data_IF_764913130310
#
_entry.id   IF_764913130310
#
_cell.length_a   1.000
_cell.length_b   1.000
_cell.length_c   1.000
_cell.angle_alpha   90.00
_cell.angle_beta   90.00
_cell.angle_gamma   90.00
#
_symmetry.space_group_name_H-M   'P 1'
#
loop_
_entity.id
_entity.type
_entity.pdbx_description
1 polymer ?
#
# COMPACT_ATOMS: atom_id res chain seq x y z
N UNK A 1 -14.87 7.33 -0.58
CA UNK A 1 -14.60 6.29 0.19
C UNK A 1 -14.07 5.25 -0.80
N UNK A 2 -13.05 4.39 -0.58
CA UNK A 2 -12.74 3.56 -1.35
C UNK A 2 -13.21 2.43 -0.52
N UNK A 3 -13.51 1.31 -1.55
CA UNK A 3 -14.15 0.11 -1.40
C UNK A 3 -12.93 -1.19 -1.44
N UNK A 4 -13.18 -1.23 -0.49
CA UNK A 4 -12.49 -2.91 0.24
C UNK A 4 -13.02 -4.02 -0.05
N UNK A 5 -12.55 -4.33 -0.55
CA UNK A 5 -13.07 -5.63 -1.54
C UNK A 5 -12.78 -7.06 -0.49
N UNK A 6 -13.65 -8.03 0.00
CA UNK A 6 -12.99 -9.38 0.68
C UNK A 6 -13.42 -10.42 -0.17
N UNK A 7 -12.57 -11.40 -0.72
CA UNK A 7 -13.16 -12.61 -1.39
C UNK A 7 -13.59 -13.35 -0.68
N UNK A 8 -15.47 -13.52 -0.84
CA UNK A 8 -15.68 -14.62 -0.09
C UNK A 8 -15.83 -15.88 -1.11
N UNK A 9 -15.40 -17.04 -0.26
CA UNK A 9 -15.67 -18.23 -0.86
C UNK A 9 -16.95 -18.45 -0.32
N UNK A 10 -17.89 -18.47 -1.33
CA UNK A 10 -18.94 -19.23 -1.68
C UNK A 10 -19.89 -18.66 -2.33
N UNK A 11 -20.49 -19.07 -3.34
CA UNK A 11 -21.67 -19.76 -4.36
C UNK A 11 -22.63 -17.85 -4.05
N UNK A 12 -22.46 -17.27 -5.30
CA UNK A 12 -23.67 -16.14 -5.96
C UNK A 12 -22.80 -15.66 -7.73
N UNK A 13 -24.39 -16.46 -8.16
CA UNK A 13 -23.86 -16.23 -10.04
C UNK A 13 -23.89 -14.61 -9.95
N UNK A 14 -23.14 -14.18 -10.91
CA UNK A 14 -23.09 -12.62 -11.43
C UNK A 14 -22.63 -11.27 -11.47
N UNK A 15 -21.23 -10.92 -11.61
CA UNK A 15 -20.39 -10.16 -11.87
C UNK A 15 -19.05 -10.53 -11.41
N UNK A 16 -18.13 -10.80 -12.54
CA UNK A 16 -16.46 -11.28 -12.47
C UNK A 16 -16.44 -9.02 -11.65
N UNK A 17 -16.22 -9.46 -11.09
CA UNK A 17 -15.21 -7.90 -10.78
C UNK A 17 -14.23 -7.77 -11.67
N UNK A 18 -14.27 -6.72 -12.12
CA UNK A 18 -13.69 -6.79 -13.22
C UNK A 18 -12.78 -4.84 -12.73
N UNK A 19 -11.69 -4.75 -12.82
CA UNK A 19 -10.78 -3.45 -12.84
C UNK A 19 -9.48 -3.33 -13.74
N UNK A 20 -9.95 -2.07 -14.01
CA UNK A 20 -8.17 -1.58 -14.67
C UNK A 20 -6.96 -1.44 -14.06
N UNK A 21 -7.47 -1.63 -12.39
CA UNK A 21 -5.87 -1.72 -11.53
C UNK A 21 -5.12 -2.73 -11.31
N UNK A 22 -5.55 -3.48 -11.78
CA UNK A 22 -4.00 -4.80 -11.47
C UNK A 22 -5.08 -6.35 -11.91
N UNK A 23 -4.66 -7.16 -11.12
CA UNK A 23 -5.32 -8.34 -10.84
C UNK A 23 -6.07 -8.37 -9.66
N UNK A 24 -7.54 -8.98 -9.89
CA UNK A 24 -8.31 -8.34 -8.56
C UNK A 24 -7.99 -8.76 -7.26
N UNK A 25 -8.16 -8.08 -6.11
CA UNK A 25 -8.06 -8.19 -5.45
C UNK A 25 -6.79 -8.42 -4.43
N UNK A 26 -5.42 -8.31 -5.68
CA UNK A 26 -4.36 -8.30 -5.08
C UNK A 26 -3.94 -6.63 -4.23
N UNK A 27 -2.69 -6.97 -3.57
CA UNK A 27 -2.48 -5.86 -2.86
C UNK A 27 -1.89 -4.61 -3.51
N UNK A 28 -0.98 -4.79 -4.60
CA UNK A 28 -0.54 -3.40 -5.47
C UNK A 28 -2.08 -2.99 -6.54
N UNK A 29 -2.85 -4.27 -6.65
CA UNK A 29 -4.26 -3.33 -7.60
C UNK A 29 -4.97 -2.60 -6.27
N UNK A 30 -5.30 -2.92 -5.35
CA UNK A 30 -5.77 -1.70 -4.08
C UNK A 30 -5.44 -0.45 -4.22
N UNK A 31 -4.12 -0.63 -4.11
CA UNK A 31 -3.23 0.71 -4.11
C UNK A 31 -3.24 1.72 -4.94
N UNK A 32 -3.46 0.85 -6.50
CA UNK A 32 -3.49 1.21 -7.69
C UNK A 32 -5.14 2.07 -7.89
N UNK A 33 -5.73 1.05 -7.11
CA UNK A 33 -7.39 1.65 -7.18
C UNK A 33 -7.78 2.58 -6.48
N UNK A 34 -7.22 2.55 -4.96
CA UNK A 34 -7.47 4.04 -4.14
C UNK A 34 -7.22 5.09 -4.93
N UNK A 35 -5.54 5.44 -5.43
CA UNK A 35 -4.81 6.75 -6.34
C UNK A 35 -6.02 7.04 -7.64
N UNK A 36 -6.62 5.96 -7.92
CA UNK A 36 -7.13 6.25 -9.06
C UNK A 36 -8.28 6.28 -8.73
N UNK A 37 -9.19 6.06 -7.81
CA UNK A 37 -10.25 6.87 -7.40
C UNK A 37 -10.84 7.92 -6.35
N UNK A 38 -9.65 8.13 -5.50
CA UNK A 38 -9.25 9.11 -4.65
C UNK A 38 -8.79 10.32 -5.54
N UNK A 39 -7.81 10.30 -6.32
CA UNK A 39 -6.33 11.09 -6.77
C UNK A 39 -6.83 11.32 -8.37
N UNK A 40 -7.32 10.20 -9.17
CA UNK A 40 -7.47 10.47 -10.57
C UNK A 40 -6.01 10.01 -10.64
N UNK A 41 -4.92 9.58 -10.04
CA UNK A 41 -3.39 8.96 -10.30
C UNK A 41 -2.93 7.39 -10.53
N UNK A 42 -2.45 7.23 -11.08
CA UNK A 42 -1.93 5.92 -11.23
C UNK A 42 -0.27 5.49 -11.26
N UNK A 43 -0.02 4.31 -11.74
CA UNK A 43 1.76 3.69 -12.14
C UNK A 43 1.70 3.32 -12.93
N UNK A 44 3.04 2.67 -13.81
CA UNK A 44 3.15 1.98 -14.32
C UNK A 44 2.56 0.45 -14.31
N UNK A 45 2.66 -0.96 -15.00
CA UNK A 45 2.49 -1.76 -14.85
C UNK A 45 3.59 -2.49 -13.80
N UNK A 46 3.56 -3.20 -12.99
CA UNK A 46 4.53 -4.20 -12.18
C UNK A 46 4.44 -5.25 -12.07
N UNK A 47 5.27 -6.18 -11.69
CA UNK A 47 5.09 -7.56 -11.51
C UNK A 47 4.46 -7.85 -9.99
N UNK A 48 4.52 -7.43 -8.73
CA UNK A 48 4.90 -7.78 -7.36
C UNK A 48 4.82 -6.03 -6.62
N UNK A 49 4.28 -6.18 -5.56
CA UNK A 49 5.00 -5.42 -4.31
C UNK A 49 6.33 -4.80 -4.22
N UNK A 50 7.07 -5.65 -4.60
CA UNK A 50 8.75 -5.20 -4.46
C UNK A 50 9.08 -4.66 -5.92
N UNK A 51 8.77 -5.33 -6.57
CA UNK A 51 8.42 -4.13 -8.13
C UNK A 51 8.14 -2.99 -8.04
N UNK A 52 6.97 -2.59 -7.20
CA UNK A 52 6.48 -1.13 -7.17
C UNK A 52 7.30 -0.87 -5.78
N UNK A 53 8.17 -1.19 -5.30
CA UNK A 53 8.88 -0.63 -3.95
C UNK A 53 9.74 0.11 -4.96
N UNK A 54 10.47 -0.52 -6.16
CA UNK A 54 12.11 0.12 -6.54
C UNK A 54 11.53 0.81 -7.65
N UNK A 55 10.63 0.60 -8.52
CA UNK A 55 10.76 1.16 -10.14
C UNK A 55 9.59 2.21 -9.83
N UNK A 56 8.53 2.55 -8.64
CA UNK A 56 7.62 3.52 -9.09
C UNK A 56 8.02 4.32 -8.13
N UNK A 57 8.64 5.62 -8.63
CA UNK A 57 8.96 6.78 -8.29
C UNK A 57 8.26 8.01 -8.33
N UNK A 58 7.40 8.08 -8.98
CA UNK A 58 6.25 8.75 -9.26
C UNK A 58 4.60 8.52 -9.62
N UNK A 59 3.57 8.97 -8.96
CA UNK A 59 2.65 8.45 -9.60
C UNK A 59 1.92 9.63 -11.00
N UNK A 60 1.32 9.26 -11.87
CA UNK A 60 1.02 9.90 -12.97
C UNK A 60 -0.69 10.08 -13.24
N UNK A 61 -0.91 11.37 -13.77
CA UNK A 61 -2.46 11.29 -14.15
C UNK A 61 -3.16 10.48 -14.58
N UNK A 62 -4.18 9.76 -14.55
CA UNK A 62 -5.32 9.11 -15.56
C UNK A 62 -5.69 9.94 -16.90
N UNK A 63 -5.98 11.02 -16.55
CA UNK A 63 -6.47 11.82 -17.83
C UNK A 63 -4.80 12.73 -17.85
N UNK A 64 -4.77 13.37 -19.68
CA UNK A 64 -4.33 14.58 -19.39
C UNK A 64 -4.45 15.51 -18.55
N UNK A 65 -3.31 15.75 -18.00
CA UNK A 65 -3.86 16.55 -16.67
C UNK A 65 -1.85 17.00 -15.98
N UNK A 66 -2.39 16.63 -14.59
CA UNK A 66 -1.25 18.00 -13.87
C UNK A 66 -0.12 17.24 -13.66
N UNK A 67 0.88 17.56 -13.25
CA UNK A 67 2.39 17.10 -13.42
C UNK A 67 2.56 15.61 -12.25
N UNK A 68 3.14 14.78 -12.62
CA UNK A 68 3.24 13.68 -12.09
C UNK A 68 3.97 14.06 -10.39
N UNK A 69 2.96 13.32 -9.64
CA UNK A 69 3.34 13.47 -8.50
C UNK A 69 4.35 12.74 -7.83
N UNK A 70 5.33 13.20 -7.31
CA UNK A 70 6.60 12.69 -6.59
C UNK A 70 6.21 11.45 -5.46
N UNK A 71 7.13 10.59 -5.47
CA UNK A 71 7.24 9.49 -4.24
C UNK A 71 8.65 9.37 -3.58
N UNK A 72 8.28 9.89 -2.33
CA UNK A 72 9.44 9.46 -1.64
C UNK A 72 9.73 8.56 -0.91
N UNK A 73 10.80 7.16 -1.44
CA UNK A 73 10.96 6.20 -0.40
C UNK A 73 11.87 6.83 0.23
N UNK A 74 11.49 6.08 1.88
CA UNK A 74 12.24 6.01 2.88
C UNK A 74 12.62 4.14 3.06
N UNK A 75 13.54 4.23 3.15
CA UNK A 75 14.41 3.14 4.00
C UNK A 75 14.69 3.13 4.86
N UNK A 76 14.85 1.73 6.38
CA UNK A 76 15.44 2.28 7.71
C UNK A 76 17.48 2.70 7.48
N UNK A 77 17.32 3.39 8.19
CA UNK A 77 16.96 4.18 9.63
C UNK A 77 16.26 5.53 9.15
N UNK A 78 14.69 5.71 9.82
CA UNK A 78 13.88 6.52 10.00
C UNK A 78 14.36 7.53 11.62
N UNK A 79 14.54 8.82 10.75
CA UNK A 79 15.28 9.66 11.31
C UNK A 79 13.88 10.81 12.10
N UNK A 80 12.48 10.84 11.49
CA UNK A 80 11.75 11.66 11.48
C UNK A 80 10.94 11.03 12.21
N UNK A 81 9.79 12.31 13.24
CA UNK A 81 8.62 11.40 13.85
C UNK A 81 7.70 10.48 12.85
N UNK A 82 7.24 9.46 13.88
CA UNK A 82 6.73 8.63 13.38
C UNK A 82 5.64 8.92 12.70
N UNK A 83 4.51 10.22 12.85
CA UNK A 83 3.21 11.03 11.49
C UNK A 83 4.08 11.44 10.44
N UNK A 84 5.17 11.95 10.58
CA UNK A 84 6.07 12.24 9.16
C UNK A 84 6.19 11.26 8.17
N UNK A 85 6.22 9.93 8.58
CA UNK A 85 6.46 8.40 8.03
C UNK A 85 4.48 7.96 7.78
N UNK A 86 4.24 7.73 8.88
CA UNK A 86 2.98 7.22 8.90
C UNK A 86 1.49 7.89 8.43
N UNK A 87 1.40 9.10 7.86
CA UNK A 87 0.88 9.59 7.56
C UNK A 87 -0.18 8.84 6.70
N UNK A 88 -1.56 9.66 6.33
CA UNK A 88 -2.75 9.20 5.33
C UNK A 88 -1.79 9.31 4.19
N UNK A 89 -2.27 8.41 2.88
CA UNK A 89 -1.81 8.00 1.55
C UNK A 89 -0.26 7.46 1.62
N UNK A 90 0.42 7.06 2.96
CA UNK A 90 1.97 6.37 2.71
C UNK A 90 1.63 4.71 2.32
N UNK A 91 2.50 4.54 1.25
CA UNK A 91 2.38 2.92 1.14
C UNK A 91 3.92 2.29 2.04
N UNK A 92 3.03 1.54 2.92
CA UNK A 92 3.76 0.67 3.50
C UNK A 92 4.03 -1.29 3.10
N UNK A 93 5.71 -0.87 2.58
CA UNK A 93 6.02 -2.45 2.18
C UNK A 93 6.73 -3.32 2.51
N UNK A 94 6.21 -4.79 2.90
CA UNK A 94 6.88 -5.73 3.23
C UNK A 94 8.00 -6.36 2.44
N UNK A 95 8.94 -6.91 3.28
CA UNK A 95 10.39 -7.60 2.35
C UNK A 95 9.52 -8.80 2.10
N UNK A 96 9.93 -9.60 0.65
CA UNK A 96 9.31 -10.81 0.16
C UNK A 96 10.11 -12.14 1.09
N UNK A 97 9.06 -12.90 1.46
CA UNK A 97 9.71 -14.35 2.72
C UNK A 97 9.19 -15.51 1.66
N UNK A 98 9.92 -16.49 2.11
CA UNK A 98 9.90 -18.07 1.10
C UNK A 98 8.61 -18.34 1.95
N UNK A 99 7.91 -17.46 2.17
CA UNK A 99 6.48 -18.04 2.70
C UNK A 99 5.02 -17.87 1.22
N UNK A 100 3.84 -18.56 1.46
CA UNK A 100 3.35 -18.26 0.14
C UNK A 100 2.27 -16.97 0.13
N UNK A 101 2.35 -16.41 1.94
CA UNK A 101 2.10 -15.22 1.75
C UNK A 101 2.53 -13.57 2.19
N UNK A 102 3.51 -14.05 1.29
CA UNK A 102 4.81 -13.16 1.57
C UNK A 102 5.94 -12.99 0.28
N UNK A 103 5.67 -14.42 -0.64
CA UNK A 103 6.68 -14.86 -1.73
C UNK A 103 7.33 -13.51 -2.61
N UNK A 104 6.06 -12.64 -2.37
CA UNK A 104 6.15 -11.43 -3.60
C UNK A 104 6.14 -10.03 -3.00
N UNK A 105 6.35 -10.06 -1.30
CA UNK A 105 6.42 -9.08 -0.67
C UNK A 105 4.70 -8.83 -0.12
N UNK A 106 4.09 -7.72 0.28
CA UNK A 106 2.86 -7.19 0.41
C UNK A 106 3.28 -5.31 0.33
N UNK A 107 2.20 -5.18 -0.17
CA UNK A 107 1.64 -3.21 -0.21
C UNK A 107 0.71 -3.16 1.17
N UNK A 108 0.34 -2.22 1.91
CA UNK A 108 -0.59 -1.62 2.15
C UNK A 108 -0.79 -0.13 2.73
N UNK A 109 -1.88 0.73 2.81
CA UNK A 109 -1.98 1.75 2.54
C UNK A 109 -2.30 2.39 4.33
N UNK A 110 -1.94 3.32 4.48
CA UNK A 110 -2.36 4.08 5.53
C UNK A 110 -3.24 4.99 5.27
N UNK A 111 -4.71 4.91 5.72
CA UNK A 111 -5.64 5.00 5.97
C UNK A 111 -6.14 6.65 6.69
N UNK A 112 -5.49 6.50 8.05
CA UNK A 112 -5.75 7.34 9.15
C UNK A 112 -4.47 7.12 9.84
N UNK A 113 -4.04 8.45 10.59
CA UNK A 113 -2.95 8.18 11.74
C UNK A 113 -3.21 9.07 12.82
N UNK A 114 -2.79 9.03 14.06
CA UNK A 114 -2.90 9.69 15.02
C UNK A 114 -1.41 9.30 16.35
N UNK A 115 -1.49 10.31 16.83
CA UNK A 115 -0.27 9.39 18.00
C UNK A 115 -0.48 8.53 18.89
N UNK A 116 -1.37 7.27 18.55
CA UNK A 116 -1.84 6.58 19.52
C UNK A 116 -2.01 5.76 18.31
N UNK A 117 -2.82 5.91 17.54
CA UNK A 117 -2.74 4.49 16.30
C UNK A 117 -2.82 4.59 14.56
N UNK A 118 -2.57 3.72 13.99
CA UNK A 118 -2.73 3.86 12.67
C UNK A 118 -3.47 2.86 12.29
N UNK A 119 -4.21 3.42 11.17
CA UNK A 119 -5.04 2.31 10.38
C UNK A 119 -4.28 2.05 8.89
N UNK A 120 -3.89 0.73 8.61
CA UNK A 120 -3.81 0.92 7.68
C UNK A 120 -5.09 -0.54 6.78
N UNK A 121 -5.01 0.13 5.39
CA UNK A 121 -6.32 -0.49 4.16
C UNK A 121 -5.69 -1.44 3.56
N UNK A 122 -5.57 -3.36 3.46
CA UNK A 122 -4.99 -3.96 2.40
C UNK A 122 -5.77 -4.68 1.78
N UNK A 123 -5.30 -5.50 0.57
CA UNK A 123 -5.71 -6.46 0.11
C UNK A 123 -5.04 -7.88 0.22
N UNK A 124 -5.57 -8.82 -0.30
CA UNK A 124 -4.76 -10.38 -0.20
C UNK A 124 -3.99 -10.60 0.98
N UNK A 125 -4.73 -9.86 2.28
CA UNK A 125 -4.67 -10.22 3.89
C UNK A 125 -5.77 -10.37 4.46
N UNK A 126 -5.71 -11.17 5.77
CA UNK A 126 -6.47 -10.61 6.36
C UNK A 126 -6.31 -10.99 8.03
N UNK A 127 -6.61 -9.85 8.17
CA UNK A 127 -7.74 -8.55 8.25
C UNK A 127 -7.30 -7.77 7.14
N UNK A 128 -8.55 -7.05 6.10
CA UNK A 128 -8.17 -5.86 5.07
C UNK A 128 -8.00 -4.52 6.03
N UNK A 129 -8.91 -4.05 6.88
CA UNK A 129 -7.96 -3.07 7.93
C UNK A 129 -7.28 -3.57 9.15
N UNK A 130 -6.86 -3.24 9.20
CA UNK A 130 -5.76 -3.21 10.79
C UNK A 130 -5.37 -1.99 11.23
N UNK A 131 -5.65 -2.26 12.58
CA UNK A 131 -5.31 -0.95 13.03
C UNK A 131 -4.11 -1.48 14.21
N UNK A 132 -2.91 -0.50 14.55
CA UNK A 132 -1.90 -0.85 15.06
C UNK A 132 -1.91 0.78 16.36
N UNK A 133 -0.41 0.23 17.08
CA UNK A 133 -0.39 1.54 17.80
C UNK A 133 0.74 1.80 16.89
N UNK A 134 0.46 3.45 16.97
CA UNK A 134 1.84 4.00 16.08
C UNK A 134 3.19 3.82 16.83
N UNK A 135 3.48 4.09 17.73
CA UNK A 135 4.38 3.65 18.47
C UNK A 135 4.89 2.66 17.78
N UNK A 136 4.13 1.35 18.29
CA UNK A 136 5.19 -0.19 18.27
C UNK A 136 5.52 -0.12 17.03
N UNK A 137 3.97 -0.04 15.29
CA UNK A 137 4.09 0.13 14.45
C UNK A 137 5.61 0.62 13.71
N UNK A 138 5.57 1.80 14.24
CA UNK A 138 6.84 2.56 14.27
C UNK A 138 8.17 1.99 14.46
N UNK A 139 8.59 1.62 15.81
CA UNK A 139 9.46 0.91 16.32
C UNK A 139 9.40 -0.50 15.11
N UNK A 140 9.02 -0.97 14.70
CA UNK A 140 8.86 -2.59 13.95
C UNK A 140 9.23 -1.85 12.69
N UNK A 141 8.61 -0.97 11.81
CA UNK A 141 9.73 -0.42 10.77
C UNK A 141 11.01 0.20 10.79
N UNK A 142 11.41 0.71 11.92
CA UNK A 142 12.44 1.59 12.37
C UNK A 142 13.78 0.38 12.92
N UNK A 143 13.04 -1.23 12.76
CA UNK A 143 14.24 -2.30 13.49
C UNK A 143 15.08 -2.44 12.38
N UNK A 144 16.38 -2.69 12.55
CA UNK A 144 17.33 -3.11 11.58
C UNK A 144 17.31 -4.87 11.12
N UNK A 145 16.40 -5.71 11.30
CA UNK A 145 15.82 -6.65 11.15
C UNK A 145 14.37 -6.76 11.00
N UNK A 146 14.21 -5.27 10.90
CA UNK A 146 12.56 -5.37 9.94
C UNK A 146 12.01 -6.05 9.08
N UNK A 147 10.58 -6.84 8.93
CA UNK A 147 9.89 -7.35 7.98
C UNK A 147 9.72 -6.10 7.35
N UNK A 148 9.85 -4.96 7.39
CA UNK A 148 9.58 -4.11 6.06
C UNK A 148 10.52 -3.58 5.10
N UNK A 149 10.28 -3.88 3.93
CA UNK A 149 11.30 -3.61 3.36
C UNK A 149 11.35 -1.78 3.16
N UNK A 150 10.30 -0.77 3.60
CA UNK A 150 10.53 0.27 3.41
C UNK A 150 8.87 0.97 3.61
N UNK A 151 9.08 2.63 2.98
CA UNK A 151 7.32 3.06 2.81
C UNK A 151 7.60 3.81 1.48
N UNK A 152 6.57 4.40 1.07
CA UNK A 152 7.11 5.35 -0.44
C UNK A 152 5.62 6.44 1.00
N UNK A 153 5.84 7.85 0.87
CA UNK A 153 5.25 8.75 0.91
C UNK A 153 5.05 9.67 -0.77
N UNK A 154 3.42 10.09 -0.45
CA UNK A 154 3.41 10.93 -1.26
C UNK A 154 4.23 12.58 -0.91
N UNK A 155 4.54 13.12 -1.94
CA UNK A 155 5.37 14.78 -1.83
C UNK A 155 4.52 15.68 -1.39
#
# INVERSE_FOLDING_TARGET
MVNIYVKSDRTALSKTYKTDAGIPFECVEFVRRYFNQMHGLTFPSVVDATDMFYRIHALVPLKWGPEPVRLQTHIYPYVKPALYYLRPGTMLFWEPKPTDKLKYGHVALVVEADAEHVVVAQQNRTPPVQEYNTRELFNAINAFNSAYLGIKTVS
#
